data_IF_121476060204
#
_entry.id   IF_121476060204
#
_cell.length_a   1.000
_cell.length_b   1.000
_cell.length_c   1.000
_cell.angle_alpha   90.00
_cell.angle_beta   90.00
_cell.angle_gamma   90.00
#
_symmetry.space_group_name_H-M   'P 1'
#
loop_
_entity.id
_entity.type
_entity.pdbx_description
1 polymer ?
#
# COMPACT_ATOMS: atom_id res chain seq x y z
N UNK A 1 -32.91 66.10 -20.23
CA UNK A 1 -32.83 64.72 -20.09
C UNK A 1 -31.66 64.43 -19.82
N UNK A 2 -30.63 63.82 -19.19
CA UNK A 2 -29.24 63.34 -18.91
C UNK A 2 -29.68 62.03 -18.99
N UNK A 3 -28.76 61.50 -19.83
CA UNK A 3 -28.81 59.73 -19.72
C UNK A 3 -27.48 59.55 -19.44
N UNK A 4 -27.99 58.88 -18.23
CA UNK A 4 -26.38 57.97 -17.41
C UNK A 4 -26.16 56.48 -18.13
N UNK A 5 -25.21 56.05 -18.74
CA UNK A 5 -24.57 54.98 -19.56
C UNK A 5 -24.39 54.52 -17.56
N UNK A 6 -24.77 53.26 -17.31
CA UNK A 6 -23.74 52.12 -16.62
C UNK A 6 -22.90 51.60 -17.51
N UNK A 7 -22.01 51.21 -16.98
CA UNK A 7 -20.83 50.47 -17.09
C UNK A 7 -21.00 49.34 -16.57
N UNK A 8 -20.76 47.84 -16.92
CA UNK A 8 -20.73 46.50 -16.43
C UNK A 8 -19.32 46.07 -16.74
N UNK A 9 -18.89 46.10 -15.18
CA UNK A 9 -17.62 45.54 -14.84
C UNK A 9 -17.90 43.88 -15.06
N UNK A 10 -17.64 43.28 -15.86
CA UNK A 10 -17.64 41.93 -15.82
C UNK A 10 -16.13 41.45 -15.28
N UNK A 11 -16.57 41.02 -13.35
CA UNK A 11 -15.20 40.27 -12.98
C UNK A 11 -14.94 39.64 -13.24
N UNK A 12 -13.90 38.93 -14.04
CA UNK A 12 -13.35 37.60 -14.43
C UNK A 12 -12.73 37.01 -13.09
N UNK A 13 -13.32 35.58 -13.48
CA UNK A 13 -12.77 35.00 -11.70
C UNK A 13 -11.37 34.98 -11.83
N UNK A 14 -10.76 35.53 -10.97
CA UNK A 14 -9.28 35.49 -10.56
C UNK A 14 -8.96 34.10 -10.33
N UNK A 15 -8.14 33.80 -11.04
CA UNK A 15 -6.97 32.14 -10.35
C UNK A 15 -6.25 32.71 -9.14
N UNK A 16 -7.12 31.88 -8.19
CA UNK A 16 -6.38 31.59 -7.15
C UNK A 16 -4.91 31.45 -7.30
N UNK A 17 -3.65 32.29 -6.49
CA UNK A 17 -2.48 31.76 -6.55
C UNK A 17 -2.34 30.31 -5.75
N UNK A 18 -1.19 29.45 -6.47
CA UNK A 18 -0.91 28.26 -5.97
C UNK A 18 -0.59 28.87 -4.79
N UNK A 19 -1.22 27.61 -4.12
CA UNK A 19 -0.61 27.64 -2.56
C UNK A 19 0.94 27.27 -2.29
N UNK A 20 1.64 28.43 -1.10
CA UNK A 20 2.90 28.78 -0.86
C UNK A 20 3.30 27.03 -0.70
N UNK A 21 4.10 26.67 -1.64
CA UNK A 21 4.97 25.51 -1.53
C UNK A 21 6.25 25.48 -0.81
N UNK A 22 6.94 25.27 0.35
CA UNK A 22 7.44 24.98 1.16
C UNK A 22 8.80 25.23 0.41
N UNK A 23 9.88 25.67 0.04
CA UNK A 23 11.68 25.85 -0.56
C UNK A 23 12.24 24.96 0.26
N UNK A 24 12.39 23.65 -0.25
CA UNK A 24 13.40 22.50 0.25
C UNK A 24 14.99 22.30 -0.54
N UNK A 25 15.56 21.63 -0.31
CA UNK A 25 16.95 21.95 -0.40
C UNK A 25 17.05 21.07 -2.08
N UNK A 26 17.31 22.61 -2.67
CA UNK A 26 17.59 21.43 -4.27
C UNK A 26 16.01 21.73 -5.05
N UNK A 27 15.03 22.16 -4.35
CA UNK A 27 14.26 22.40 -5.23
C UNK A 27 13.32 20.88 -5.37
N UNK A 28 13.42 20.01 -4.15
CA UNK A 28 12.82 18.76 -4.65
C UNK A 28 11.94 19.10 -3.67
N UNK A 29 10.78 18.82 -3.64
CA UNK A 29 9.44 18.24 -2.46
C UNK A 29 9.18 16.94 -2.56
N UNK A 30 8.96 16.90 -1.12
CA UNK A 30 8.77 15.17 -0.93
C UNK A 30 7.43 15.20 0.10
N UNK A 31 6.61 14.75 -0.77
CA UNK A 31 5.38 14.63 -0.38
C UNK A 31 4.23 13.36 0.07
N UNK A 32 3.69 13.06 0.96
CA UNK A 32 3.38 12.02 1.29
C UNK A 32 1.56 12.22 1.17
N UNK A 33 1.58 11.32 0.40
CA UNK A 33 -0.34 10.83 0.10
C UNK A 33 -0.85 10.01 1.14
N UNK A 34 -2.16 10.53 1.80
CA UNK A 34 -2.69 9.39 2.95
C UNK A 34 -3.97 9.58 2.47
N UNK A 35 -4.37 8.55 2.04
CA UNK A 35 -5.73 8.44 1.53
C UNK A 35 -6.49 7.78 2.89
N UNK A 36 -7.60 8.52 3.43
CA UNK A 36 -8.59 8.60 4.38
C UNK A 36 -9.90 8.59 3.78
N UNK A 37 -11.10 7.91 4.76
CA UNK A 37 -12.19 8.12 4.60
C UNK A 37 -13.01 9.60 3.76
N UNK A 38 -11.99 10.20 3.80
CA UNK A 38 -12.91 11.72 2.83
C UNK A 38 -11.96 12.02 2.20
N UNK A 39 -10.86 11.06 1.49
CA UNK A 39 -10.06 11.93 -0.06
C UNK A 39 -8.35 11.92 0.74
N UNK A 40 -7.82 12.50 0.11
CA UNK A 40 -6.25 12.57 0.29
C UNK A 40 -5.64 13.57 1.25
N UNK A 41 -4.67 13.39 1.74
CA UNK A 41 -3.98 14.50 2.96
C UNK A 41 -2.89 14.48 2.49
N UNK A 42 -2.06 15.86 1.99
CA UNK A 42 -1.14 15.88 1.67
C UNK A 42 -0.40 16.52 2.68
N UNK A 43 0.96 15.67 3.11
CA UNK A 43 1.74 16.38 4.20
C UNK A 43 3.68 16.45 3.35
N UNK A 44 4.27 17.40 3.73
CA UNK A 44 5.70 18.07 3.57
C UNK A 44 6.36 16.80 4.67
N UNK A 45 6.86 15.92 3.75
CA UNK A 45 8.20 15.10 4.87
C UNK A 45 9.04 16.06 4.61
N UNK A 46 9.88 16.90 4.18
CA UNK A 46 11.04 17.53 4.66
C UNK A 46 10.93 18.50 5.91
N UNK A 47 9.47 18.67 5.90
CA UNK A 47 9.16 19.72 6.87
C UNK A 47 8.31 18.95 8.24
N UNK A 48 8.66 18.33 8.59
CA UNK A 48 8.37 17.01 9.86
C UNK A 48 6.89 16.93 9.68
N UNK A 49 6.90 16.31 8.07
CA UNK A 49 5.38 15.93 7.78
C UNK A 49 4.32 16.54 8.16
N UNK A 50 4.57 18.11 8.20
CA UNK A 50 3.58 18.93 8.35
C UNK A 50 2.80 18.90 7.50
N UNK A 51 1.32 19.01 8.07
CA UNK A 51 0.05 19.20 6.90
C UNK A 51 0.26 20.61 5.63
N UNK A 52 -0.12 19.60 4.80
CA UNK A 52 -0.15 21.37 3.47
C UNK A 52 -1.48 21.04 3.24
N UNK A 53 -2.14 20.52 2.74
CA UNK A 53 -3.36 20.11 2.18
C UNK A 53 -4.39 18.97 2.00
N UNK A 54 -5.81 19.07 1.54
CA UNK A 54 -6.93 17.78 0.96
C UNK A 54 -6.95 18.07 -0.20
N UNK A 55 -7.33 17.02 -0.66
CA UNK A 55 -7.87 16.78 -1.95
C UNK A 55 -9.19 15.97 -1.44
N UNK A 56 -10.44 16.96 -1.82
CA UNK A 56 -11.46 16.32 -1.42
C UNK A 56 -12.12 15.49 -2.59
N UNK A 57 -12.68 14.23 -2.11
CA UNK A 57 -12.92 12.93 -2.85
C UNK A 57 -13.62 13.08 -2.40
N UNK A 58 -15.30 13.33 -2.83
CA UNK A 58 -16.65 13.58 -2.88
C UNK A 58 -17.16 11.85 -2.88
N UNK A 59 -18.08 11.39 -2.25
CA UNK A 59 -18.69 10.19 -2.29
C UNK A 59 -17.82 8.53 -1.90
N UNK A 60 -16.82 9.10 -1.39
CA UNK A 60 -16.20 8.52 -1.30
C UNK A 60 -16.45 7.37 0.25
N UNK A 61 -15.44 5.74 0.18
CA UNK A 61 -15.54 4.71 1.36
C UNK A 61 -14.13 4.67 1.72
N UNK A 62 -14.12 3.87 2.25
CA UNK A 62 -12.84 3.06 2.78
C UNK A 62 -11.88 2.77 1.36
N UNK A 63 -10.47 3.32 1.51
CA UNK A 63 -9.33 3.07 0.31
C UNK A 63 -8.76 1.79 0.50
N UNK A 64 -8.59 0.43 0.06
CA UNK A 64 -7.86 -0.34 -0.04
C UNK A 64 -6.65 -0.32 -0.92
N UNK A 65 -6.09 0.53 -2.13
CA UNK A 65 -5.04 0.70 -2.81
C UNK A 65 -4.30 1.85 -3.17
N UNK A 66 -3.58 2.13 -3.57
CA UNK A 66 -2.65 3.53 -3.50
C UNK A 66 -1.85 3.55 -5.02
N UNK A 67 -1.71 4.02 -5.37
CA UNK A 67 -0.51 4.36 -6.51
C UNK A 67 -0.44 5.46 -7.35
N UNK A 68 0.44 5.80 -8.13
CA UNK A 68 1.06 6.71 -8.69
C UNK A 68 1.96 6.62 -10.42
N UNK A 69 1.57 7.20 -10.94
CA UNK A 69 1.99 7.35 -12.25
C UNK A 69 2.71 8.74 -12.82
N UNK A 70 4.23 9.00 -12.29
CA UNK A 70 4.85 9.77 -12.41
C UNK A 70 5.14 10.33 -14.19
N UNK A 71 4.92 9.48 -14.87
CA UNK A 71 4.97 9.59 -16.65
C UNK A 71 3.28 10.29 -17.09
N UNK A 72 2.60 9.48 -16.14
CA UNK A 72 1.05 10.60 -16.69
C UNK A 72 0.32 11.72 -16.01
N UNK A 73 1.29 11.92 -14.42
CA UNK A 73 0.72 12.87 -13.61
C UNK A 73 -0.42 12.20 -12.98
N UNK A 74 -0.97 11.09 -12.51
CA UNK A 74 -1.46 10.52 -11.55
C UNK A 74 -1.99 9.81 -10.94
N UNK A 75 -2.62 10.08 -9.89
CA UNK A 75 -2.89 9.24 -8.83
C UNK A 75 -4.00 8.09 -8.40
N UNK A 76 -3.84 6.96 -8.30
CA UNK A 76 -4.87 5.88 -8.23
C UNK A 76 -5.23 5.82 -6.88
N UNK A 77 -6.56 5.30 -6.86
CA UNK A 77 -7.38 5.12 -5.72
C UNK A 77 -8.31 3.78 -5.62
N UNK A 78 -8.26 2.94 -5.06
CA UNK A 78 -9.08 1.94 -4.96
C UNK A 78 -10.34 1.71 -3.89
N UNK A 79 -11.58 1.71 -3.99
CA UNK A 79 -12.22 1.46 -2.89
C UNK A 79 -13.13 0.31 -3.15
N UNK A 80 -12.91 -0.38 -2.04
CA UNK A 80 -13.88 -1.56 -2.50
C UNK A 80 -15.54 -1.62 -1.57
N UNK A 81 -16.06 -0.38 -0.70
CA UNK A 81 -17.10 -0.97 -0.70
C UNK A 81 -17.95 0.00 -1.68
N UNK A 82 -17.38 0.85 -2.54
CA UNK A 82 -17.87 1.31 -4.01
C UNK A 82 -17.40 0.72 -4.95
N UNK A 83 -16.46 -0.60 -4.66
CA UNK A 83 -16.40 -1.06 -6.34
C UNK A 83 -15.72 -0.25 -7.00
N UNK A 84 -14.57 0.64 -6.68
CA UNK A 84 -14.03 1.44 -7.87
C UNK A 84 -12.29 1.48 -7.95
N UNK A 85 -11.98 2.01 -9.09
CA UNK A 85 -10.81 2.56 -9.60
C UNK A 85 -11.30 4.19 -9.71
N UNK A 86 -10.30 4.76 -8.98
CA UNK A 86 -10.74 6.48 -8.80
C UNK A 86 -8.85 6.94 -9.40
N UNK A 87 -9.13 7.95 -10.60
CA UNK A 87 -8.01 8.30 -10.62
C UNK A 87 -8.15 10.02 -10.97
N UNK A 88 -6.84 10.29 -9.83
CA UNK A 88 -7.03 11.86 -9.67
C UNK A 88 -5.67 12.48 -10.49
N UNK A 89 -5.90 13.59 -11.24
CA UNK A 89 -5.12 14.23 -11.68
C UNK A 89 -3.76 15.25 -11.02
N UNK A 90 -2.61 15.15 -10.81
CA UNK A 90 -1.63 15.21 -9.61
C UNK A 90 -1.42 16.86 -10.05
N UNK A 91 -1.90 17.61 -11.08
CA UNK A 91 -1.40 19.00 -11.49
C UNK A 91 -2.34 19.11 -10.52
N UNK A 92 -3.73 19.11 -11.14
CA UNK A 92 -4.90 19.97 -10.87
C UNK A 92 -5.19 19.50 -9.46
N UNK A 93 -5.14 17.92 -9.12
CA UNK A 93 -5.59 18.08 -7.76
C UNK A 93 -6.96 17.29 -7.99
N UNK A 94 -7.99 17.20 -9.23
CA UNK A 94 -9.40 16.75 -9.32
C UNK A 94 -9.10 15.90 -9.87
N UNK A 95 -10.83 14.82 -9.41
CA UNK A 95 -10.80 13.83 -10.36
C UNK A 95 -10.82 13.60 -11.56
N UNK A 96 -9.61 12.97 -12.52
CA UNK A 96 -10.08 13.02 -14.16
C UNK A 96 -10.72 11.45 -14.31
N UNK A 97 -10.80 10.28 -13.62
CA UNK A 97 -12.73 10.01 -14.06
C UNK A 97 -12.46 8.46 -12.95
N UNK A 98 -13.24 7.99 -12.73
CA UNK A 98 -14.28 7.08 -12.15
C UNK A 98 -14.42 6.10 -12.77
N UNK A 99 -13.85 4.27 -12.39
CA UNK A 99 -14.13 3.30 -13.16
C UNK A 99 -14.84 2.39 -12.10
N UNK A 100 -15.96 1.52 -12.63
CA UNK A 100 -16.62 0.36 -11.89
C UNK A 100 -16.16 -1.01 -12.95
N UNK A 101 -16.04 -1.91 -12.00
CA UNK A 101 -15.58 -3.22 -12.70
C UNK A 101 -16.64 -4.02 -12.29
N UNK A 102 -17.12 -5.49 -13.66
CA UNK A 102 -18.32 -6.22 -13.06
C UNK A 102 -17.91 -7.50 -11.72
N UNK A 103 -16.44 -7.20 -11.31
CA UNK A 103 -16.07 -8.76 -10.50
C UNK A 103 -16.42 -7.70 -9.20
N UNK A 104 -16.44 -6.51 -8.95
CA UNK A 104 -16.43 -6.11 -7.57
C UNK A 104 -15.42 -5.70 -6.87
N UNK A 105 -15.78 -5.23 -5.68
CA UNK A 105 -14.40 -5.53 -4.53
C UNK A 105 -13.20 -4.93 -4.62
N UNK A 106 -12.63 -3.51 -5.55
CA UNK A 106 -11.35 -3.61 -5.54
C UNK A 106 -10.34 -3.23 -4.44
N UNK A 107 -9.37 -3.94 -4.71
CA UNK A 107 -8.27 -3.58 -3.53
C UNK A 107 -7.06 -3.55 -4.27
N UNK A 108 -5.96 -3.89 -3.41
CA UNK A 108 -4.81 -3.18 -3.47
C UNK A 108 -3.77 -3.61 -5.12
N UNK A 109 -3.71 -2.29 -5.87
CA UNK A 109 -3.52 -2.54 -7.24
C UNK A 109 -2.00 -2.02 -7.04
N UNK A 110 -1.16 -2.58 -8.38
CA UNK A 110 -0.12 -1.85 -8.68
C UNK A 110 0.04 -1.83 -10.13
N UNK A 111 0.83 -0.87 -10.14
CA UNK A 111 1.48 -0.13 -11.72
C UNK A 111 2.68 -0.49 -12.07
N UNK A 112 2.86 -0.30 -13.43
CA UNK A 112 3.83 -0.70 -13.96
C UNK A 112 5.28 0.66 -13.72
N UNK A 113 6.59 0.33 -13.73
CA UNK A 113 7.35 1.48 -13.75
C UNK A 113 7.42 2.23 -14.75
N UNK A 114 6.44 2.00 -15.76
CA UNK A 114 6.49 2.95 -17.27
C UNK A 114 5.61 3.30 -16.75
N UNK A 115 4.02 3.24 -15.71
CA UNK A 115 3.17 4.05 -15.63
C UNK A 115 1.81 3.80 -16.41
N UNK A 116 2.12 2.75 -17.47
CA UNK A 116 1.18 2.35 -18.59
C UNK A 116 0.34 1.31 -18.29
N UNK A 117 0.63 0.65 -17.57
CA UNK A 117 -0.40 -0.72 -17.02
C UNK A 117 -0.69 -0.84 -15.35
N UNK A 118 -1.77 -0.89 -15.09
CA UNK A 118 -2.72 -1.42 -13.77
C UNK A 118 -2.85 -2.55 -13.43
N UNK A 119 -2.33 -3.24 -12.70
CA UNK A 119 -3.37 -4.33 -12.32
C UNK A 119 -4.24 -4.77 -11.01
N UNK A 120 -5.36 -4.99 -11.25
CA UNK A 120 -6.31 -4.32 -10.45
C UNK A 120 -6.81 -5.82 -9.90
N UNK A 121 -6.88 -5.97 -8.29
CA UNK A 121 -7.39 -7.29 -8.09
C UNK A 121 -8.93 -7.13 -7.48
N UNK A 122 -9.65 -7.68 -7.97
CA UNK A 122 -11.24 -7.48 -7.63
C UNK A 122 -11.71 -9.07 -6.85
N UNK A 123 -11.81 -8.77 -5.37
CA UNK A 123 -12.26 -9.52 -4.98
C UNK A 123 -13.52 -10.69 -4.99
N UNK A 124 -14.27 -10.52 -5.78
CA UNK A 124 -15.49 -10.88 -5.76
C UNK A 124 -15.66 -11.94 -6.93
N UNK A 125 -14.23 -11.76 -7.99
CA UNK A 125 -13.56 -12.57 -9.19
C UNK A 125 -12.60 -13.46 -9.19
N UNK A 126 -12.13 -14.16 -10.02
CA UNK A 126 -11.10 -15.06 -9.75
C UNK A 126 -9.67 -14.12 -10.64
N UNK A 127 -9.76 -13.22 -10.69
CA UNK A 127 -8.78 -12.31 -11.56
C UNK A 127 -8.69 -11.24 -11.09
N UNK A 128 -7.05 -10.89 -11.95
CA UNK A 128 -6.75 -9.95 -11.51
C UNK A 128 -6.99 -9.04 -13.60
N UNK A 129 -7.20 -7.72 -13.19
CA UNK A 129 -8.14 -6.93 -14.68
C UNK A 129 -6.95 -6.32 -14.42
N UNK A 130 -6.12 -6.72 -16.23
CA UNK A 130 -5.16 -5.53 -16.22
C UNK A 130 -5.41 -4.46 -17.41
N UNK A 131 -5.31 -3.38 -16.47
CA UNK A 131 -5.90 -2.06 -17.28
C UNK A 131 -4.75 -1.34 -17.90
N UNK A 132 -5.40 -0.02 -19.01
CA UNK A 132 -5.03 1.00 -19.52
C UNK A 132 -4.93 1.99 -18.09
N UNK A 133 -3.56 2.31 -18.18
CA UNK A 133 -3.38 3.34 -16.51
C UNK A 133 -3.92 4.52 -16.90
N UNK A 134 -3.95 4.86 -18.58
CA UNK A 134 -4.51 6.38 -18.53
C UNK A 134 -5.62 6.65 -18.91
N UNK A 135 -6.78 5.84 -19.09
CA UNK A 135 -7.75 5.63 -19.50
C UNK A 135 -9.05 4.73 -18.02
N UNK A 136 -8.36 3.38 -17.47
CA UNK A 136 -8.67 2.89 -16.97
C UNK A 136 -9.79 1.28 -17.82
N UNK A 137 -9.03 1.56 -18.86
CA UNK A 137 -10.02 0.34 -19.96
C UNK A 137 -8.93 -0.90 -19.58
N UNK A 138 -9.98 -1.99 -20.07
CA UNK A 138 -9.72 -3.37 -19.36
C UNK A 138 -8.84 -3.75 -20.93
N UNK A 139 -7.58 -4.11 -20.55
CA UNK A 139 -6.34 -4.91 -21.42
C UNK A 139 -6.79 -6.52 -21.39
N UNK A 140 -7.22 -6.96 -20.42
CA UNK A 140 -7.28 -8.55 -20.39
C UNK A 140 -7.42 -8.81 -18.57
N UNK A 141 -7.03 -10.21 -18.75
CA UNK A 141 -6.92 -10.58 -17.35
C UNK A 141 -6.06 -11.68 -17.01
N UNK A 142 -5.37 -11.71 -15.58
CA UNK A 142 -4.79 -12.61 -15.40
C UNK A 142 -5.80 -13.65 -14.53
N UNK A 143 -6.36 -14.68 -14.82
CA UNK A 143 -6.61 -15.78 -13.84
C UNK A 143 -6.30 -16.41 -13.07
N UNK A 144 -6.06 -16.81 -11.92
CA UNK A 144 -5.41 -17.83 -10.67
C UNK A 144 -6.20 -18.78 -10.31
N UNK A 145 -7.68 -18.44 -9.72
CA UNK A 145 -8.24 -19.00 -9.62
C UNK A 145 -9.61 -20.09 -10.02
N UNK A 146 -9.23 -20.39 -11.39
CA UNK A 146 -9.68 -21.34 -12.34
C UNK A 146 -11.32 -21.62 -11.69
N UNK A 147 -11.84 -20.07 -11.58
CA UNK A 147 -13.11 -20.79 -11.19
C UNK A 147 -13.59 -21.22 -9.91
N UNK A 148 -12.83 -21.54 -9.10
CA UNK A 148 -12.54 -22.14 -7.67
C UNK A 148 -12.93 -20.40 -6.82
N UNK A 149 -14.18 -20.05 -6.24
CA UNK A 149 -14.54 -19.34 -5.05
C UNK A 149 -14.25 -20.24 -3.73
N UNK A 150 -13.06 -19.49 -3.23
CA UNK A 150 -12.96 -19.86 -1.83
C UNK A 150 -13.80 -19.68 -0.35
N UNK A 151 -15.02 -19.69 -1.03
CA UNK A 151 -15.85 -18.94 0.54
C UNK A 151 -15.43 -20.14 1.87
N UNK A 152 -14.80 -19.21 2.59
CA UNK A 152 -14.64 -19.60 4.05
C UNK A 152 -15.98 -19.38 4.82
N UNK A 153 -16.51 -20.24 5.27
CA UNK A 153 -18.03 -19.72 5.76
C UNK A 153 -17.45 -18.76 6.85
N UNK A 154 -18.53 -17.88 6.55
CA UNK A 154 -18.99 -16.87 7.53
C UNK A 154 -17.89 -15.18 7.03
N UNK A 155 -17.45 -15.41 5.73
CA UNK A 155 -17.01 -13.91 5.61
C UNK A 155 -18.26 -12.96 5.43
N UNK A 156 -18.55 -12.06 6.29
CA UNK A 156 -19.39 -11.12 6.44
C UNK A 156 -19.08 -9.65 5.04
N UNK A 157 -18.21 -10.27 5.08
CA UNK A 157 -17.54 -8.72 3.91
C UNK A 157 -17.34 -9.55 2.52
N UNK A 158 -18.17 -9.46 1.50
CA UNK A 158 -17.94 -10.34 0.22
C UNK A 158 -16.05 -10.61 -0.34
N UNK A 159 -16.03 -11.09 -1.37
CA UNK A 159 -14.43 -11.47 -2.16
C UNK A 159 -14.06 -11.64 -1.16
N UNK A 160 -13.05 -13.26 -1.35
CA UNK A 160 -12.15 -13.83 -0.78
C UNK A 160 -11.28 -14.41 -2.23
N UNK A 161 -11.37 -13.54 -2.96
CA UNK A 161 -10.37 -14.20 -4.27
C UNK A 161 -9.48 -12.72 -4.55
N UNK A 162 -8.51 -12.07 -5.79
CA UNK A 162 -7.70 -11.14 -5.82
C UNK A 162 -7.71 -10.11 -4.32
N UNK A 163 -6.48 -10.25 -3.84
CA UNK A 163 -5.96 -9.24 -2.82
C UNK A 163 -5.49 -8.58 -2.91
N UNK A 164 -3.69 -8.57 -2.68
CA UNK A 164 -2.61 -8.10 -2.72
C UNK A 164 -1.89 -8.48 -4.40
N UNK A 165 -1.25 -7.22 -4.98
CA UNK A 165 -0.39 -7.45 -6.00
C UNK A 165 1.04 -6.47 -5.39
N UNK A 166 2.15 -7.47 -5.84
CA UNK A 166 3.58 -6.56 -5.75
C UNK A 166 4.19 -6.42 -7.19
N UNK A 167 4.85 -5.58 -8.13
CA UNK A 167 5.21 -5.20 -8.88
C UNK A 167 7.03 -4.96 -8.55
N UNK A 168 7.52 -6.09 -9.73
CA UNK A 168 8.94 -6.04 -9.57
C UNK A 168 9.61 -4.87 -9.93
N UNK A 169 10.58 -4.21 -9.52
CA UNK A 169 11.41 -3.33 -9.81
C UNK A 169 11.54 -2.39 -11.05
N UNK A 170 11.61 -3.68 -12.34
CA UNK A 170 11.52 -3.40 -13.53
C UNK A 170 10.25 -3.80 -14.82
N UNK A 171 8.92 -3.79 -14.26
CA UNK A 171 8.01 -3.78 -14.61
C UNK A 171 7.69 -5.36 -15.54
N UNK A 172 8.42 -6.23 -15.09
CA UNK A 172 8.69 -7.62 -15.58
C UNK A 172 7.86 -8.80 -15.49
N UNK A 173 7.79 -8.97 -13.77
CA UNK A 173 6.93 -9.41 -13.23
C UNK A 173 5.53 -9.49 -12.00
N UNK A 174 4.37 -9.63 -11.93
CA UNK A 174 3.61 -9.28 -10.95
C UNK A 174 3.47 -10.35 -10.51
N UNK A 175 3.59 -10.05 -8.73
CA UNK A 175 3.03 -11.13 -7.84
C UNK A 175 1.68 -10.88 -7.40
N UNK A 176 1.10 -12.09 -7.25
CA UNK A 176 -0.36 -12.04 -6.72
C UNK A 176 -0.80 -12.87 -5.98
N UNK A 177 -1.27 -12.24 -4.40
CA UNK A 177 -2.01 -13.18 -3.46
C UNK A 177 -3.81 -13.13 -3.83
N UNK A 178 -4.03 -14.01 -3.56
CA UNK A 178 -5.69 -14.77 -3.37
C UNK A 178 -5.84 -15.06 -1.86
N UNK A 179 -6.35 -13.80 -1.18
CA UNK A 179 -7.09 -13.88 0.00
C UNK A 179 -7.44 -15.25 0.50
N UNK A 180 -7.16 -16.23 1.34
CA UNK A 180 -7.13 -17.37 1.75
C UNK A 180 -6.83 -18.38 1.24
N UNK A 181 -5.92 -18.56 0.19
CA UNK A 181 -4.58 -19.18 -0.34
C UNK A 181 -3.50 -19.18 -0.03
N UNK A 182 -2.72 -20.66 0.30
CA UNK A 182 -1.26 -20.38 0.92
C UNK A 182 -0.31 -20.42 -0.28
N UNK A 183 -0.63 -19.07 -1.79
CA UNK A 183 0.51 -18.81 -2.84
C UNK A 183 0.43 -17.89 -3.06
N UNK A 184 1.88 -17.10 -2.78
CA UNK A 184 2.20 -16.13 -3.96
C UNK A 184 1.81 -17.05 -5.35
N UNK A 185 1.58 -15.74 -6.49
CA UNK A 185 1.25 -16.36 -7.62
C UNK A 185 2.77 -15.13 -8.18
N UNK A 186 2.79 -15.90 -9.63
CA UNK A 186 4.25 -14.88 -10.19
C UNK A 186 3.64 -15.08 -11.83
N UNK A 187 3.73 -13.65 -12.53
CA UNK A 187 2.42 -13.80 -14.06
C UNK A 187 3.94 -12.84 -14.30
N UNK A 188 4.31 -13.28 -15.44
CA UNK A 188 4.63 -12.28 -16.38
C UNK A 188 4.05 -11.00 -17.29
N UNK A 189 4.20 -9.45 -17.15
CA UNK A 189 3.41 -8.82 -17.59
C UNK A 189 3.78 -8.32 -19.33
N UNK A 190 4.36 -9.13 -19.81
CA UNK A 190 4.65 -9.22 -21.25
C UNK A 190 3.38 -10.22 -21.83
N UNK A 191 3.49 -11.30 -21.45
CA UNK A 191 2.08 -12.39 -21.85
C UNK A 191 0.93 -12.50 -20.57
N UNK A 192 0.93 -11.48 -19.66
CA UNK A 192 -0.03 -11.59 -17.96
C UNK A 192 -0.69 -12.92 -18.54
N UNK A 193 0.46 -14.31 -18.69
CA UNK A 193 0.31 -15.45 -17.82
C UNK A 193 0.96 -15.66 -16.94
N UNK A 194 0.40 -16.58 -15.92
CA UNK A 194 1.57 -17.00 -14.42
C UNK A 194 2.31 -17.94 -15.29
N UNK A 195 3.69 -17.73 -14.49
CA UNK A 195 5.05 -18.34 -14.85
C UNK A 195 5.46 -19.20 -13.67
N UNK A 196 4.94 -19.07 -12.18
CA UNK A 196 4.87 -19.94 -11.11
C UNK A 196 4.46 -19.84 -9.75
N UNK A 197 4.92 -20.25 -8.91
CA UNK A 197 4.18 -19.64 -7.51
C UNK A 197 4.70 -20.29 -6.30
N UNK A 198 4.81 -19.39 -4.99
CA UNK A 198 5.76 -19.25 -4.12
C UNK A 198 4.96 -20.21 -3.05
N UNK A 199 5.40 -21.33 -2.39
CA UNK A 199 4.71 -21.57 -1.04
C UNK A 199 4.26 -22.99 -1.45
N UNK A 200 3.67 -24.03 -0.52
CA UNK A 200 2.50 -23.45 0.16
C UNK A 200 2.95 -23.09 1.52
N UNK A 201 2.41 -21.66 1.82
CA UNK A 201 2.26 -20.98 3.31
C UNK A 201 1.64 -22.01 4.11
N UNK A 202 1.88 -21.45 5.80
CA UNK A 202 1.68 -22.52 6.58
C UNK A 202 -0.27 -22.17 6.59
N UNK A 203 -0.70 -21.28 6.00
CA UNK A 203 -2.26 -20.95 6.17
C UNK A 203 -2.34 -19.70 5.02
N UNK A 204 -3.39 -19.23 4.57
CA UNK A 204 -4.18 -17.83 3.78
C UNK A 204 -2.68 -17.13 4.15
N UNK A 205 -2.27 -16.16 3.39
CA UNK A 205 -1.59 -14.75 3.15
C UNK A 205 -2.52 -14.02 3.61
N UNK A 206 -1.46 -12.87 3.97
CA UNK A 206 -2.46 -11.31 4.05
C UNK A 206 -1.23 -10.75 3.17
N UNK A 207 -1.01 -9.44 3.69
CA UNK A 207 -0.12 -8.93 3.01
C UNK A 207 1.38 -9.47 2.45
N UNK A 208 2.21 -9.01 2.06
CA UNK A 208 3.52 -9.79 1.75
C UNK A 208 4.60 -8.69 1.10
N UNK A 209 5.68 -8.98 0.52
CA UNK A 209 6.84 -8.27 -0.16
C UNK A 209 7.60 -9.38 -0.67
N UNK A 210 8.13 -8.72 -1.37
CA UNK A 210 9.50 -9.10 -2.44
C UNK A 210 10.71 -8.53 -2.42
N UNK A 211 11.82 -9.61 -2.25
CA UNK A 211 13.07 -8.60 -2.57
C UNK A 211 12.98 -7.97 -3.55
N UNK A 212 14.15 -7.01 -3.99
CA UNK A 212 14.03 -6.18 -5.64
C UNK A 212 14.87 -7.35 -6.21
N UNK A 213 15.86 -8.07 -5.69
CA UNK A 213 16.53 -9.08 -6.71
C UNK A 213 15.66 -10.43 -6.77
N UNK A 214 14.27 -10.26 -6.34
CA UNK A 214 13.17 -11.86 -6.43
C UNK A 214 13.62 -13.23 -5.99
N UNK A 215 14.84 -12.53 -4.70
CA UNK A 215 14.79 -14.22 -4.30
C UNK A 215 14.05 -14.65 -3.23
N UNK A 216 13.40 -14.00 -2.73
CA UNK A 216 12.50 -13.89 -1.14
C UNK A 216 11.21 -13.23 -1.13
N UNK A 217 10.24 -13.66 -0.60
CA UNK A 217 8.83 -13.38 -0.60
C UNK A 217 8.86 -13.79 0.89
N UNK A 218 8.67 -12.46 1.58
CA UNK A 218 8.02 -12.60 3.59
C UNK A 218 6.45 -12.30 3.32
N UNK A 219 5.69 -12.98 4.25
CA UNK A 219 4.38 -12.58 4.07
C UNK A 219 3.92 -13.02 5.67
N UNK A 220 3.05 -12.30 5.95
CA UNK A 220 1.98 -12.63 7.22
C UNK A 220 1.25 -13.47 6.79
N UNK A 221 1.07 -14.72 7.85
CA UNK A 221 0.31 -15.94 7.64
C UNK A 221 -0.68 -15.81 8.56
N UNK A 222 -2.23 -16.16 8.40
CA UNK A 222 -2.47 -16.32 9.18
C UNK A 222 -2.69 -16.91 10.67
N UNK A 223 -2.82 -16.47 11.82
CA UNK A 223 -2.58 -17.26 13.36
C UNK A 223 -1.26 -16.92 13.45
N UNK A 224 -0.33 -16.07 12.27
CA UNK A 224 1.06 -16.07 13.09
C UNK A 224 0.95 -14.76 13.41
N UNK A 225 1.87 -14.31 14.86
CA UNK A 225 2.62 -13.32 14.90
C UNK A 225 3.83 -13.55 14.47
N UNK A 226 4.48 -13.05 13.21
CA UNK A 226 5.39 -12.75 12.56
C UNK A 226 4.92 -13.25 11.32
N UNK A 227 6.10 -13.75 10.40
CA UNK A 227 6.12 -14.32 9.03
C UNK A 227 6.33 -15.31 8.57
N UNK A 228 6.24 -15.95 7.40
CA UNK A 228 6.92 -16.69 6.73
C UNK A 228 8.19 -16.54 5.37
N UNK A 229 8.60 -16.97 5.01
CA UNK A 229 10.33 -16.26 4.02
C UNK A 229 9.92 -17.84 3.04
N UNK A 230 9.22 -17.51 1.69
CA UNK A 230 9.34 -18.79 0.33
C UNK A 230 10.57 -17.91 -0.65
N UNK A 231 10.53 -19.14 -1.02
CA UNK A 231 12.04 -18.91 -2.14
C UNK A 231 11.41 -18.11 -3.83
N UNK A 232 11.14 -16.76 -4.28
CA UNK A 232 10.67 -16.52 -5.10
C UNK A 232 11.05 -17.00 -6.74
N UNK A 233 12.26 -17.96 -6.52
CA UNK A 233 12.91 -18.46 -7.56
C UNK A 233 13.98 -19.78 -7.04
N UNK A 234 13.60 -20.36 -7.86
CA UNK A 234 14.54 -21.72 -7.51
C UNK A 234 15.36 -22.29 -8.80
N UNK A 235 16.42 -21.66 -9.03
CA UNK A 235 17.82 -21.92 -10.35
C UNK A 235 17.00 -21.20 -11.44
N UNK A 236 16.57 -21.56 -12.29
CA UNK A 236 16.03 -21.27 -13.34
C UNK A 236 14.43 -20.83 -13.28
N UNK A 237 13.73 -21.41 -12.28
CA UNK A 237 12.45 -21.72 -12.13
C UNK A 237 11.88 -20.56 -11.67
N UNK A 238 10.77 -19.93 -12.03
CA UNK A 238 10.05 -19.14 -10.99
C UNK A 238 9.50 -19.34 -9.75
N UNK A 239 9.52 -19.40 -8.62
CA UNK A 239 8.52 -20.19 -7.55
C UNK A 239 9.32 -20.94 -6.68
N UNK A 240 8.74 -21.34 -5.53
CA UNK A 240 9.51 -22.26 -4.55
C UNK A 240 9.29 -22.11 -3.56
N UNK A 241 9.49 -23.17 -2.34
CA UNK A 241 9.18 -23.64 -1.37
C UNK A 241 9.10 -22.56 -0.18
N UNK A 242 8.23 -22.78 0.93
CA UNK A 242 8.60 -22.14 2.21
C UNK A 242 10.36 -22.33 2.98
N UNK A 243 10.88 -21.61 3.27
CA UNK A 243 12.53 -22.30 3.42
C UNK A 243 12.61 -21.46 5.16
N UNK A 244 11.62 -20.59 5.83
CA UNK A 244 11.97 -19.84 7.22
C UNK A 244 10.27 -19.89 7.80
N UNK A 245 10.12 -19.97 9.42
CA UNK A 245 9.27 -19.59 9.41
C UNK A 245 9.94 -19.08 10.54
N UNK A 246 9.39 -17.48 11.14
CA UNK A 246 9.36 -16.41 11.79
C UNK A 246 8.73 -16.09 12.79
N UNK A 247 8.79 -16.71 13.99
CA UNK A 247 7.51 -15.94 15.25
C UNK A 247 8.31 -14.63 16.11
N UNK A 248 7.75 -13.38 16.01
CA UNK A 248 7.65 -12.12 16.37
C UNK A 248 7.46 -12.84 18.18
N UNK A 249 8.05 -12.11 18.93
CA UNK A 249 8.10 -12.30 20.27
C UNK A 249 7.33 -11.00 21.04
N UNK A 250 7.13 -10.79 21.26
CA UNK A 250 6.56 -9.84 22.14
C UNK A 250 7.24 -9.48 23.58
N UNK A 251 7.30 -8.10 23.66
CA UNK A 251 7.95 -8.05 25.36
C UNK A 251 7.21 -8.39 26.36
N UNK A 252 7.96 -9.31 27.36
CA UNK A 252 7.27 -9.04 28.90
C UNK A 252 6.59 -8.00 29.30
N UNK A 253 6.76 -7.30 29.29
CA UNK A 253 6.20 -5.83 29.81
C UNK A 253 5.34 -5.31 29.20
N UNK A 254 5.18 -5.93 28.10
CA UNK A 254 4.04 -5.29 26.81
C UNK A 254 2.97 -6.69 26.95
N UNK A 255 3.93 -8.01 27.33
CA UNK A 255 2.44 -9.08 27.46
C UNK A 255 1.89 -8.62 29.15
N UNK A 256 2.30 -7.70 30.37
CA UNK A 256 1.49 -7.59 31.20
C UNK A 256 0.86 -6.76 31.07
N UNK A 257 1.00 -5.69 30.55
CA UNK A 257 0.17 -4.33 29.95
C UNK A 257 -1.08 -4.80 29.49
N UNK A 258 -1.08 -6.17 28.63
CA UNK A 258 -1.95 -6.47 27.79
C UNK A 258 -2.09 -8.40 28.09
N UNK A 259 -2.51 -9.27 29.34
CA UNK A 259 -2.46 -10.21 29.72
C UNK A 259 -3.48 -10.77 28.64
N UNK A 260 -4.65 -10.16 28.12
CA UNK A 260 -5.60 -10.65 27.25
C UNK A 260 -5.60 -9.91 26.36
N UNK A 261 -5.37 -10.16 25.36
CA UNK A 261 -5.72 -9.18 24.18
C UNK A 261 -6.95 -9.37 23.82
N UNK A 262 -7.62 -8.75 22.77
CA UNK A 262 -9.19 -9.23 22.53
C UNK A 262 -8.77 -10.55 21.34
N UNK A 263 -9.45 -11.06 21.68
CA UNK A 263 -9.65 -12.42 20.36
C UNK A 263 -9.98 -11.91 19.00
N UNK A 264 -8.68 -12.37 18.14
CA UNK A 264 -9.04 -11.37 16.83
C UNK A 264 -10.32 -12.64 16.31
N UNK A 265 -10.76 -11.64 14.90
CA UNK A 265 -11.88 -12.73 14.17
C UNK A 265 -10.99 -14.21 13.63
N UNK A 266 -11.85 -14.99 13.78
CA UNK A 266 -11.25 -15.87 13.31
C UNK A 266 -10.32 -16.27 11.74
N UNK A 267 -10.29 -15.38 11.08
CA UNK A 267 -9.33 -14.99 9.75
C UNK A 267 -8.40 -13.51 9.87
N UNK A 268 -8.34 -13.31 10.83
CA UNK A 268 -7.36 -11.96 11.21
C UNK A 268 -6.02 -12.29 11.28
N UNK A 269 -4.79 -11.73 10.85
CA UNK A 269 -3.35 -12.22 10.99
C UNK A 269 -3.09 -11.04 11.99
N UNK A 270 -2.53 -11.83 13.45
CA UNK A 270 -1.72 -10.64 14.53
C UNK A 270 -1.18 -9.69 13.95
N UNK A 271 -0.01 -10.62 12.86
CA UNK A 271 0.93 -9.95 12.22
C UNK A 271 0.18 -9.35 10.51
N UNK A 272 -0.61 -8.14 10.54
CA UNK A 272 -0.98 -7.55 9.21
C UNK A 272 -0.42 -6.31 8.90
N UNK A 273 1.12 -6.41 8.17
CA UNK A 273 1.78 -5.53 7.54
C UNK A 273 3.35 -5.73 7.87
N UNK A 274 3.56 -6.00 6.58
CA UNK A 274 5.00 -6.66 6.44
C UNK A 274 5.87 -5.55 4.78
N UNK A 275 6.95 -4.78 5.25
CA UNK A 275 7.46 -4.51 4.04
C UNK A 275 9.18 -4.77 4.40
N UNK A 276 9.55 -4.29 2.98
CA UNK A 276 11.44 -4.16 3.32
C UNK A 276 11.85 -3.17 3.22
N UNK A 277 12.40 -2.73 3.71
CA UNK A 277 13.32 -1.15 3.24
C UNK A 277 13.79 -0.77 2.11
N UNK A 278 13.90 0.20 1.47
CA UNK A 278 14.51 0.37 -0.12
C UNK A 278 15.67 0.01 0.41
N UNK A 279 16.43 -0.37 0.97
CA UNK A 279 18.24 -1.05 1.06
C UNK A 279 18.28 -2.02 1.10
N UNK A 280 17.10 -2.92 1.54
CA UNK A 280 17.12 -3.91 1.02
C UNK A 280 17.67 -5.35 2.22
N UNK A 281 18.03 -4.14 3.51
CA UNK A 281 18.80 -5.30 4.68
C UNK A 281 17.41 -5.28 5.66
N UNK A 282 16.27 -4.69 5.78
CA UNK A 282 15.75 -5.02 6.88
C UNK A 282 13.92 -5.45 6.62
N UNK A 283 13.40 -5.61 7.17
CA UNK A 283 12.05 -6.67 6.97
C UNK A 283 11.22 -6.12 8.10
N UNK A 284 10.41 -5.57 8.21
CA UNK A 284 9.88 -4.41 8.82
C UNK A 284 8.07 -5.08 9.14
N UNK A 285 7.66 -5.82 10.70
CA UNK A 285 6.41 -6.41 10.61
C UNK A 285 5.58 -5.46 11.41
N UNK A 286 4.37 -5.29 11.18
CA UNK A 286 3.68 -4.80 11.97
C UNK A 286 2.87 -5.98 13.40
N UNK A 287 2.87 -5.97 14.20
CA UNK A 287 2.02 -6.64 15.32
C UNK A 287 0.79 -5.17 15.66
N UNK A 288 -0.38 -5.80 15.06
CA UNK A 288 -1.43 -5.31 15.06
C UNK A 288 -2.33 -5.84 16.53
N UNK A 289 -1.57 -6.65 17.85
CA UNK A 289 -2.56 -7.16 18.57
C UNK A 289 -1.51 -6.49 19.81
N UNK A 290 -0.67 -6.15 20.29
CA UNK A 290 0.18 -5.00 21.34
C UNK A 290 0.74 -3.99 20.34
N UNK A 291 0.64 -3.45 19.39
CA UNK A 291 1.12 -2.25 18.71
C UNK A 291 2.90 -1.78 18.85
N UNK A 292 3.54 -3.17 18.15
CA UNK A 292 4.66 -3.26 17.90
C UNK A 292 4.77 -2.90 16.25
N UNK A 293 6.07 -3.01 15.96
CA UNK A 293 6.95 -3.19 14.65
C UNK A 293 8.16 -3.67 14.72
N UNK A 294 8.31 -5.05 14.67
CA UNK A 294 9.39 -5.44 14.73
C UNK A 294 10.44 -5.10 13.57
N UNK A 295 11.33 -5.62 13.94
CA UNK A 295 12.86 -5.20 12.32
C UNK A 295 13.34 -6.67 12.54
N UNK A 296 13.64 -6.86 11.33
CA UNK A 296 14.51 -8.26 10.91
C UNK A 296 15.81 -7.64 10.24
N UNK A 297 16.84 -7.76 10.12
CA UNK A 297 18.26 -8.36 9.39
C UNK A 297 17.93 -9.40 8.41
N UNK A 298 18.10 -8.88 7.07
CA UNK A 298 17.90 -9.80 6.44
C UNK A 298 19.10 -9.70 5.43
N UNK A 299 19.99 -9.17 5.15
CA UNK A 299 21.44 -9.39 4.96
C UNK A 299 21.63 -10.75 4.73
N UNK A 300 21.17 -11.87 5.77
CA UNK A 300 21.79 -13.17 5.62
C UNK A 300 20.33 -14.01 6.22
N UNK A 301 20.29 -15.18 5.50
CA UNK A 301 18.89 -16.17 5.99
C UNK A 301 19.39 -17.39 7.20
N UNK A 302 18.80 -17.24 7.91
CA UNK A 302 17.67 -16.77 8.57
C UNK A 302 17.27 -15.62 8.85
N UNK A 303 15.80 -14.55 8.83
CA UNK A 303 15.98 -12.87 9.04
C UNK A 303 16.39 -13.49 10.83
N UNK A 304 17.02 -12.16 10.71
CA UNK A 304 17.95 -11.76 12.60
C UNK A 304 16.38 -10.72 13.11
N UNK A 305 16.07 -10.89 14.33
CA UNK A 305 15.60 -10.09 14.90
C UNK A 305 16.56 -9.12 15.60
N UNK A 306 16.20 -7.71 14.87
CA UNK A 306 17.49 -6.28 15.54
C UNK A 306 16.43 -5.70 16.52
N UNK A 307 15.37 -4.98 16.34
CA UNK A 307 14.68 -4.21 17.17
C UNK A 307 13.04 -4.24 17.32
N UNK A 308 12.42 -3.91 18.26
CA UNK A 308 11.16 -3.66 18.73
C UNK A 308 10.96 -1.95 19.04
N UNK A 309 9.76 -2.02 18.06
CA UNK A 309 9.32 -0.26 17.98
C UNK A 309 8.31 -0.07 18.63
N UNK A 310 7.62 0.25 19.52
CA UNK A 310 6.69 0.41 20.32
C UNK A 310 5.93 1.51 19.77
N UNK A 311 4.42 1.51 19.06
CA UNK A 311 3.67 2.78 18.57
C UNK A 311 3.25 3.13 19.27
N UNK A 312 2.70 2.86 20.39
CA UNK A 312 2.01 3.41 21.38
C UNK A 312 2.23 3.52 22.70
N UNK A 313 2.27 4.13 23.37
CA UNK A 313 2.65 3.79 25.04
C UNK A 313 1.80 3.34 25.98
N UNK A 314 0.33 3.82 25.52
CA UNK A 314 -0.92 3.34 26.07
C UNK A 314 -1.51 2.05 25.82
N UNK A 315 -1.54 0.99 25.94
CA UNK A 315 -2.35 -0.17 25.38
C UNK A 315 -3.67 0.18 25.21
N UNK A 316 -4.20 0.91 25.61
CA UNK A 316 -5.75 1.48 25.53
C UNK A 316 -6.00 2.05 24.02
N UNK A 317 -4.94 3.03 23.90
CA UNK A 317 -5.01 3.83 22.75
C UNK A 317 -5.18 3.40 21.23
N UNK A 318 -4.51 2.00 20.91
CA UNK A 318 -5.13 0.92 19.76
C UNK A 318 -5.69 1.29 18.87
N UNK A 319 -5.53 2.27 17.31
CA UNK A 319 -6.21 1.41 16.43
C UNK A 319 -5.19 0.16 16.42
N UNK A 320 -5.29 -0.98 15.84
CA UNK A 320 -4.93 -2.43 14.93
C UNK A 320 -4.45 -1.91 13.94
N UNK A 321 -2.83 -1.65 13.80
CA UNK A 321 -2.04 -1.03 12.70
C UNK A 321 -2.10 -2.81 11.43
N UNK A 322 -2.29 -2.45 10.35
CA UNK A 322 -2.48 -3.40 9.66
C UNK A 322 -1.48 -3.33 8.59
N UNK A 323 -0.86 -2.14 7.82
CA UNK A 323 0.05 -2.28 6.96
C UNK A 323 1.68 -1.18 7.14
N UNK A 324 2.30 -0.90 6.75
CA UNK A 324 3.53 -0.42 6.54
C UNK A 324 4.16 0.25 5.56
N UNK A 325 4.40 1.13 4.90
CA UNK A 325 5.21 1.76 3.72
C UNK A 325 6.56 1.82 3.91
N UNK A 326 7.00 2.79 3.76
CA UNK A 326 8.73 3.15 3.82
C UNK A 326 8.38 5.09 2.52
N UNK A 327 9.48 5.98 3.39
CA UNK A 327 9.48 6.72 2.22
C UNK A 327 10.60 6.12 1.46
N UNK A 328 10.68 6.79 0.19
CA UNK A 328 11.91 6.64 -1.19
C UNK A 328 13.17 6.28 -0.60
N UNK A 329 13.55 6.98 0.15
CA UNK A 329 14.47 7.16 0.99
C UNK A 329 15.27 6.47 1.90
N UNK A 330 14.11 5.85 2.50
CA UNK A 330 13.65 4.85 3.48
C UNK A 330 13.90 5.32 5.19
N UNK A 331 14.06 6.68 4.78
CA UNK A 331 14.55 7.45 6.11
C UNK A 331 13.39 7.09 7.29
N UNK A 332 12.53 6.69 6.57
CA UNK A 332 10.99 6.64 7.51
C UNK A 332 9.90 5.73 7.27
N UNK A 333 9.82 5.15 7.86
CA UNK A 333 8.48 3.84 8.06
C UNK A 333 7.42 4.66 8.50
N UNK A 334 6.34 4.30 8.02
CA UNK A 334 4.88 4.43 8.07
C UNK A 334 4.07 3.65 8.42
N UNK A 335 3.52 3.03 9.83
CA UNK A 335 2.68 1.92 10.07
C UNK A 335 1.58 2.65 9.98
N UNK A 336 0.17 1.39 9.70
CA UNK A 336 -1.01 2.65 10.00
C UNK A 336 -0.80 2.96 11.60
N UNK A 337 -2.35 3.77 11.68
CA UNK A 337 -2.68 4.61 12.67
C UNK A 337 -1.39 5.74 13.07
N UNK A 338 -1.01 6.04 12.21
CA UNK A 338 -0.13 7.75 12.04
C UNK A 338 1.40 7.95 12.53
N UNK A 339 1.41 6.95 12.85
CA UNK A 339 3.09 7.04 13.61
C UNK A 339 4.35 7.14 12.13
N UNK A 340 5.15 7.95 12.85
CA UNK A 340 6.43 8.15 11.67
C UNK A 340 7.17 7.88 12.17
N UNK A 341 8.36 6.71 11.85
CA UNK A 341 9.14 6.31 12.65
C UNK A 341 10.78 6.50 12.27
N UNK A 342 11.34 7.47 12.50
CA UNK A 342 12.63 7.11 12.02
C UNK A 342 13.55 6.01 11.98
N UNK A 343 13.68 5.47 10.84
CA UNK A 343 14.17 4.34 10.84
C UNK A 343 15.83 3.70 11.05
N UNK A 344 16.54 4.90 11.05
CA UNK A 344 18.24 4.75 11.67
C UNK A 344 17.42 4.48 13.15
N UNK A 345 17.30 5.54 14.06
CA UNK A 345 17.01 5.33 15.54
C UNK A 345 15.83 4.75 15.93
N UNK A 346 15.20 4.26 14.97
CA UNK A 346 14.07 2.94 15.23
C UNK A 346 12.77 4.04 16.44
N UNK A 347 12.68 4.56 16.13
CA UNK A 347 12.01 5.24 17.05
C UNK A 347 10.88 6.66 16.56
N UNK A 348 9.92 6.33 17.02
CA UNK A 348 8.71 7.18 16.56
C UNK A 348 8.83 9.38 16.49
N UNK A 349 9.22 9.24 15.25
CA UNK A 349 9.89 10.42 15.34
C UNK A 349 8.66 11.94 14.87
N UNK A 350 7.59 11.57 14.46
CA UNK A 350 6.25 12.20 14.18
C UNK A 350 5.29 11.03 14.60
N UNK A 351 3.78 12.58 14.64
CA UNK A 351 2.70 11.39 13.99
C UNK A 351 2.01 12.19 13.51
N UNK A 352 0.83 11.81 12.07
CA UNK A 352 -0.05 12.07 11.34
C UNK A 352 -1.08 11.49 11.97
N UNK A 353 -2.27 12.43 11.43
CA UNK A 353 -3.77 11.43 12.04
C UNK A 353 -4.10 10.15 11.67
N UNK A 354 -3.73 9.60 10.41
CA UNK A 354 -4.01 8.41 10.16
C UNK A 354 -2.70 8.48 8.94
N UNK A 355 -3.00 7.06 8.75
CA UNK A 355 -1.66 6.30 7.75
C UNK A 355 -2.17 4.93 7.11
N UNK A 356 -3.57 5.13 7.10
CA UNK A 356 -4.54 3.86 6.27
C UNK A 356 -3.06 3.28 4.78
N UNK A 357 -3.32 4.32 3.54
CA UNK A 357 -3.09 4.15 2.46
C UNK A 357 -2.29 5.03 1.98
N UNK A 358 -1.10 4.97 2.03
CA UNK A 358 -0.08 6.44 1.97
C UNK A 358 1.33 6.01 0.68
N UNK A 359 1.38 7.10 0.04
CA UNK A 359 2.58 6.79 -1.05
C UNK A 359 3.07 7.97 -1.11
N UNK A 360 4.57 8.10 -1.32
CA UNK A 360 5.54 9.33 -1.31
C UNK A 360 5.61 9.47 -3.02
N UNK A 361 4.98 10.98 -3.01
CA UNK A 361 5.44 11.22 -4.41
C UNK A 361 6.60 12.47 -4.23
N UNK A 362 7.62 12.95 -5.12
CA UNK A 362 8.10 13.95 -5.07
C UNK A 362 7.75 14.74 -6.40
N UNK A 363 8.34 16.48 -6.21
CA UNK A 363 7.64 16.87 -7.11
C UNK A 363 9.32 17.76 -7.13
N UNK A 364 9.28 17.86 -8.78
CA UNK A 364 10.25 19.13 -9.01
C UNK A 364 9.03 20.15 -9.92
N UNK A 365 9.92 21.70 -9.87
CA UNK A 365 9.66 22.70 -10.30
C UNK A 365 7.87 21.80 -10.61
N UNK A 366 7.03 21.68 -9.79
CA UNK A 366 5.32 21.23 -9.67
C UNK A 366 5.24 20.16 -10.63
N UNK A 367 6.16 19.13 -11.10
CA UNK A 367 5.99 18.43 -11.88
C UNK A 367 6.16 17.06 -11.06
N UNK A 368 5.97 15.65 -11.00
CA UNK A 368 6.07 14.79 -10.12
C UNK A 368 7.21 14.18 -11.22
N UNK A 369 7.90 13.35 -10.15
CA UNK A 369 9.36 12.76 -10.44
C UNK A 369 9.72 11.75 -10.38
N UNK A 370 9.13 11.10 -9.03
CA UNK A 370 9.52 9.98 -8.58
C UNK A 370 8.09 9.40 -7.48
N UNK A 371 7.75 8.24 -7.33
CA UNK A 371 6.52 7.75 -6.44
C UNK A 371 7.18 7.06 -6.33
N UNK A 372 6.67 6.21 -4.74
CA UNK A 372 6.51 5.07 -3.85
C UNK A 372 5.65 3.95 -5.17
N UNK A 373 6.57 2.91 -4.70
CA UNK A 373 5.95 1.40 -5.30
C UNK A 373 5.48 0.38 -4.09
N UNK A 374 4.56 0.10 -4.48
CA UNK A 374 3.67 -1.04 -3.05
C UNK A 374 4.42 -2.46 -4.33
#
# INVERSE_FOLDING_TARGET
MRTQIAALILLLPGCLPAANRGKSDGGLERLLYVADKSGVSIYDINNAHSFLRKIEVPDTAEYKGISASVQLGKLYLTSNLKDELLCIDLATEKIDWRRHYADGYADSQAITPDGKTLYLPLRDGDSWWVLDAATGDPKGKIAVTHGKMYAPDNHPIGGIGPHNTWMNPDGTRVYLEVLTDPYVYIADTRTNRLIGKVGPFSKGIRPFAVTNDERYVFANVDWLLGFEVGAARTGDQWGGKVLHRVEARTPASRLAQIPNPPARKPHSTPSHGINIRPDQKEVWVVDGVYGYVYVYDVTAMPPRHIADVPLFKEPAQQPHPGWISFSLDGKYAYPDGGAVIDTASKQVAARIPTSEKLIEIDFRDGKPVRAGHR
#
